data_IF_277799184362
#
_entry.id   IF_277799184362
#
_cell.length_a   1.000
_cell.length_b   1.000
_cell.length_c   1.000
_cell.angle_alpha   90.00
_cell.angle_beta   90.00
_cell.angle_gamma   90.00
#
_symmetry.space_group_name_H-M   'P 1'
#
loop_
_entity.id
_entity.type
_entity.pdbx_description
1 polymer ?
#
# COMPACT_ATOMS: atom_id res chain seq x y z
N UNK A 1 -8.38 2.51 8.80
CA UNK A 1 -8.03 2.06 10.05
C UNK A 1 -7.33 1.08 10.40
N UNK A 2 -6.42 0.66 11.46
CA UNK A 2 -6.03 -0.20 12.51
C UNK A 2 -6.47 0.41 14.00
N UNK A 3 -6.66 -0.49 14.95
CA UNK A 3 -6.68 -0.52 15.97
C UNK A 3 -5.62 -1.26 16.56
N UNK A 4 -4.26 0.31 17.07
CA UNK A 4 -3.26 -0.03 17.50
C UNK A 4 -3.50 -0.41 19.32
N UNK A 5 -2.67 -1.21 19.44
CA UNK A 5 -2.79 -2.11 20.75
C UNK A 5 -1.56 -2.67 21.01
N UNK A 6 -1.22 -3.08 22.33
CA UNK A 6 0.21 -2.92 22.73
C UNK A 6 -0.32 -4.73 23.66
N UNK A 7 -1.10 -5.40 23.29
CA UNK A 7 -1.51 -6.61 23.13
C UNK A 7 -0.33 -7.38 22.34
N UNK A 8 0.57 -8.12 23.51
CA UNK A 8 1.54 -9.19 22.56
C UNK A 8 0.83 -10.08 21.82
N UNK A 9 0.86 -9.71 20.41
CA UNK A 9 0.90 -9.91 19.11
C UNK A 9 2.07 -10.77 18.56
N UNK A 10 2.61 -12.09 18.17
CA UNK A 10 3.42 -12.90 17.86
C UNK A 10 2.90 -13.70 16.57
N UNK A 11 4.32 -14.19 15.45
CA UNK A 11 3.74 -14.91 14.38
C UNK A 11 2.94 -16.16 14.34
N UNK A 12 1.71 -16.07 14.42
CA UNK A 12 0.93 -17.59 14.56
C UNK A 12 -0.44 -17.06 15.19
N UNK A 13 -0.08 -15.69 15.71
CA UNK A 13 -1.86 -14.80 16.40
C UNK A 13 -2.33 -14.41 15.03
N UNK A 14 -2.18 -13.89 13.79
CA UNK A 14 -2.57 -12.89 12.57
C UNK A 14 -3.53 -13.83 12.52
N UNK A 15 -4.58 -13.54 11.68
CA UNK A 15 -6.22 -13.84 11.84
C UNK A 15 -7.16 -14.16 12.74
N UNK A 16 -6.19 -14.18 14.05
CA UNK A 16 -7.14 -14.28 15.11
C UNK A 16 -8.00 -13.52 16.22
N UNK A 17 -8.58 -14.03 16.90
CA UNK A 17 -9.42 -12.23 17.27
C UNK A 17 -8.83 -11.76 18.34
N UNK A 18 -8.99 -10.05 18.33
CA UNK A 18 -8.72 -9.20 19.45
C UNK A 18 -10.14 -9.02 20.16
N UNK A 19 -9.59 -9.20 21.29
CA UNK A 19 -11.11 -9.22 22.59
C UNK A 19 -10.84 -8.11 23.62
N UNK A 20 -11.98 -7.72 23.69
CA UNK A 20 -12.00 -6.42 24.70
C UNK A 20 -12.48 -7.16 26.40
N UNK A 21 -12.42 -5.97 27.56
CA UNK A 21 -12.35 -6.79 28.76
C UNK A 21 -13.96 -7.46 29.44
N UNK A 22 -14.81 -7.34 28.63
CA UNK A 22 -16.13 -8.44 27.92
C UNK A 22 -15.96 -9.84 27.65
N UNK A 23 -15.62 -9.73 26.36
CA UNK A 23 -14.89 -11.05 25.79
C UNK A 23 -15.64 -10.78 24.42
N UNK A 24 -15.90 -9.73 24.36
CA UNK A 24 -16.31 -9.17 22.56
C UNK A 24 -15.53 -9.51 21.60
N UNK A 25 -15.08 -9.83 20.51
CA UNK A 25 -14.58 -9.28 19.19
C UNK A 25 -14.28 -7.94 19.25
N UNK A 26 -13.35 -7.28 19.11
CA UNK A 26 -13.10 -5.84 18.74
C UNK A 26 -12.25 -5.98 17.10
N UNK A 27 -11.71 -6.54 17.10
CA UNK A 27 -11.21 -6.90 15.96
C UNK A 27 -10.21 -8.04 15.50
N UNK A 28 -9.45 -7.97 14.44
CA UNK A 28 -9.09 -9.07 13.78
C UNK A 28 -7.38 -8.78 13.95
N UNK A 29 -6.33 -9.68 14.33
CA UNK A 29 -5.29 -9.47 14.67
C UNK A 29 -4.55 -9.78 13.14
N UNK A 30 -3.47 -8.59 13.03
CA UNK A 30 -3.27 -8.49 11.51
C UNK A 30 -1.28 -8.29 11.25
N UNK A 31 -0.95 -7.37 12.65
CA UNK A 31 0.43 -6.83 11.97
C UNK A 31 0.85 -6.61 13.39
N UNK A 32 2.22 -6.31 13.45
CA UNK A 32 3.24 -5.69 14.25
C UNK A 32 4.44 -5.05 14.01
N UNK A 33 4.67 -4.03 14.39
CA UNK A 33 5.61 -3.16 14.24
C UNK A 33 7.05 -4.00 14.82
N UNK A 34 7.94 -4.38 13.88
CA UNK A 34 8.77 -5.16 14.64
C UNK A 34 10.41 -4.87 13.93
N UNK A 35 11.30 -4.62 14.36
CA UNK A 35 12.61 -4.67 13.62
C UNK A 35 13.84 -6.11 13.87
N UNK A 36 12.71 -7.26 15.09
CA UNK A 36 13.54 -8.22 15.16
C UNK A 36 12.88 -9.56 14.32
N UNK A 37 11.68 -9.41 13.88
CA UNK A 37 9.89 -10.18 13.52
C UNK A 37 9.18 -10.55 14.85
N UNK A 38 9.89 -10.16 16.26
CA UNK A 38 9.08 -10.34 17.22
C UNK A 38 8.05 -8.97 17.82
N UNK A 39 7.46 -9.15 18.66
CA UNK A 39 6.65 -8.21 19.50
C UNK A 39 7.53 -6.93 19.94
N UNK A 40 7.48 -5.89 19.63
CA UNK A 40 7.93 -4.79 20.56
C UNK A 40 7.32 -3.65 20.64
N UNK A 41 5.99 -4.13 21.47
CA UNK A 41 5.00 -2.78 22.00
C UNK A 41 4.03 -2.43 20.87
N UNK A 42 3.85 -2.85 20.14
CA UNK A 42 3.10 -2.33 19.07
C UNK A 42 2.52 -3.06 18.17
N UNK A 43 1.04 -3.64 18.11
CA UNK A 43 0.04 -4.47 17.47
C UNK A 43 -0.41 -3.95 16.53
N UNK A 44 -1.38 -4.25 15.90
CA UNK A 44 -2.57 -3.56 14.90
C UNK A 44 -3.27 -4.76 14.44
N UNK A 45 -4.69 -4.54 14.78
CA UNK A 45 -5.41 -4.87 14.31
C UNK A 45 -6.49 -4.19 13.46
N UNK A 46 -7.47 -5.11 12.61
CA UNK A 46 -8.65 -4.65 11.62
C UNK A 46 -9.72 -4.60 12.50
N UNK A 47 -10.15 -3.08 12.88
CA UNK A 47 -11.67 -2.85 13.20
C UNK A 47 -12.46 -3.59 13.19
N UNK A 48 -13.32 -4.97 13.97
CA UNK A 48 -14.25 -5.51 14.21
C UNK A 48 -15.59 -5.29 12.73
N UNK A 49 -15.68 -3.99 12.65
CA UNK A 49 -16.69 -3.27 11.61
C UNK A 49 -16.06 -3.36 10.08
N UNK A 50 -15.42 -3.12 10.02
CA UNK A 50 -13.79 -3.17 8.80
C UNK A 50 -14.45 -5.67 8.50
N UNK A 51 -13.59 -5.80 9.37
CA UNK A 51 -13.74 -6.69 9.09
C UNK A 51 -14.92 -7.51 8.58
N UNK A 52 -16.03 -7.20 9.40
CA UNK A 52 -17.25 -7.98 9.19
C UNK A 52 -18.01 -7.17 7.64
N UNK A 53 -17.59 -6.15 6.80
CA UNK A 53 -17.85 -5.71 5.61
C UNK A 53 -17.09 -6.49 5.05
N UNK A 54 -15.77 -6.61 5.26
CA UNK A 54 -14.83 -7.18 3.86
C UNK A 54 -15.82 -8.76 3.67
N UNK A 55 -15.52 -9.60 4.84
CA UNK A 55 -16.32 -10.48 5.12
C UNK A 55 -17.27 -10.90 4.16
N UNK A 56 -18.14 -10.07 4.29
CA UNK A 56 -19.81 -9.65 2.88
C UNK A 56 -19.28 -9.91 2.19
N UNK A 57 -18.77 -8.92 2.05
CA UNK A 57 -18.34 -8.98 0.54
C UNK A 57 -17.61 -10.35 -0.31
N UNK A 58 -16.37 -10.86 0.24
CA UNK A 58 -15.74 -12.07 -0.27
C UNK A 58 -16.96 -13.19 0.04
N UNK A 59 -17.79 -13.03 1.07
CA UNK A 59 -19.10 -14.06 0.92
C UNK A 59 -20.30 -13.79 -0.74
N UNK A 60 -20.83 -12.46 -0.90
CA UNK A 60 -21.41 -12.25 -1.64
C UNK A 60 -20.88 -12.13 -3.16
N UNK A 61 -19.21 -11.65 -3.09
CA UNK A 61 -18.73 -11.15 -4.75
C UNK A 61 -17.84 -12.26 -4.54
N UNK A 62 -17.19 -12.74 -4.21
CA UNK A 62 -15.59 -13.82 -3.92
C UNK A 62 -14.51 -12.79 -3.75
N UNK A 63 -14.92 -11.51 -3.87
CA UNK A 63 -13.64 -10.54 -3.92
C UNK A 63 -13.89 -9.18 -3.16
N UNK A 64 -12.74 -8.03 -2.54
CA UNK A 64 -13.26 -7.20 -2.01
C UNK A 64 -12.97 -6.41 -3.49
N UNK A 65 -14.38 -5.48 -3.57
CA UNK A 65 -14.07 -4.09 -4.38
C UNK A 65 -13.95 -2.76 -3.21
N UNK A 66 -13.17 -1.80 -3.51
CA UNK A 66 -12.74 -0.61 -2.85
C UNK A 66 -13.67 0.49 -4.07
N UNK A 67 -13.65 1.23 -3.67
CA UNK A 67 -14.16 2.90 -4.75
C UNK A 67 -12.80 3.24 -4.40
N UNK A 68 -12.20 4.49 -5.77
CA UNK A 68 -11.50 4.39 -5.93
C UNK A 68 -11.86 6.26 -6.83
N UNK A 69 -11.06 7.23 -6.23
CA UNK A 69 -11.19 8.87 -6.70
C UNK A 69 -9.84 8.86 -8.89
N UNK A 70 -9.18 8.14 -7.96
CA UNK A 70 -7.86 8.62 -8.95
C UNK A 70 -7.14 9.88 -8.74
N UNK A 71 -6.38 9.49 -7.44
CA UNK A 71 -6.04 11.33 -7.00
C UNK A 71 -4.51 11.15 -6.04
N UNK A 72 -3.35 11.90 -6.29
CA UNK A 72 -2.51 11.92 -5.80
C UNK A 72 -2.72 13.19 -4.46
N UNK A 73 -2.46 12.74 -3.32
CA UNK A 73 -2.37 14.08 -2.55
C UNK A 73 -1.31 14.14 -1.33
N UNK A 74 -1.84 15.21 -0.18
CA UNK A 74 -0.72 15.42 0.33
C UNK A 74 -1.20 16.19 1.72
N UNK A 75 -0.83 16.24 2.85
CA UNK A 75 -1.43 16.73 4.16
C UNK A 75 -1.53 18.97 3.32
N UNK A 76 -2.34 19.18 4.00
CA UNK A 76 -2.33 20.86 3.90
C UNK A 76 -1.00 21.15 5.65
N UNK A 77 -0.32 22.00 4.83
CA UNK A 77 0.44 22.91 6.01
C UNK A 77 -0.27 24.42 5.89
N UNK A 78 1.06 25.24 6.96
CA UNK A 78 0.13 26.34 7.22
C UNK A 78 -0.50 27.11 6.43
N UNK A 79 1.13 27.25 5.28
CA UNK A 79 1.60 28.41 4.21
C UNK A 79 0.13 28.59 3.46
N UNK A 80 -0.40 26.82 3.35
CA UNK A 80 -1.53 26.81 1.76
C UNK A 80 -2.68 26.95 2.78
N UNK A 81 -2.87 27.18 3.78
CA UNK A 81 -3.81 27.16 4.74
C UNK A 81 -4.61 28.48 5.13
N UNK A 82 -3.19 29.59 5.45
CA UNK A 82 -3.03 30.76 5.52
C UNK A 82 -3.39 31.20 4.02
N UNK A 83 -3.12 30.94 2.83
CA UNK A 83 -3.00 31.48 1.77
C UNK A 83 -4.63 31.44 1.06
N UNK A 84 -5.14 29.88 1.50
CA UNK A 84 -6.59 29.67 1.18
C UNK A 84 -7.56 30.06 2.18
N UNK A 85 -7.38 31.57 3.03
CA UNK A 85 -7.87 31.76 4.46
C UNK A 85 -9.13 31.02 4.86
N UNK A 86 -8.35 29.47 5.33
CA UNK A 86 -8.39 28.17 6.21
C UNK A 86 -8.09 28.50 7.65
N UNK A 87 -8.85 28.84 8.60
CA UNK A 87 -9.00 29.38 10.21
C UNK A 87 -7.67 28.55 10.66
N UNK A 88 -7.52 26.98 10.06
CA UNK A 88 -6.50 26.15 10.57
C UNK A 88 -6.20 25.02 9.06
N UNK A 89 -5.08 24.80 9.35
CA UNK A 89 -4.29 23.04 7.86
C UNK A 89 -5.55 22.15 8.90
N UNK A 90 -6.15 21.60 7.66
CA UNK A 90 -6.75 20.56 7.59
C UNK A 90 -7.26 20.22 6.24
N UNK A 91 -7.54 18.52 5.95
CA UNK A 91 -8.02 18.47 4.55
C UNK A 91 -7.57 17.57 4.21
N UNK A 92 -7.35 17.31 2.49
CA UNK A 92 -6.47 16.32 1.62
C UNK A 92 -6.47 17.43 0.72
N UNK A 93 -5.00 18.23 0.54
CA UNK A 93 -4.38 18.79 -0.88
C UNK A 93 -4.75 17.91 -2.18
N UNK A 94 -5.06 18.29 -2.79
CA UNK A 94 -5.14 17.18 -4.17
C UNK A 94 -3.96 18.13 -5.14
N UNK A 95 -2.52 16.82 -5.18
CA UNK A 95 -1.46 16.79 -5.81
C UNK A 95 -1.73 16.97 -7.30
N UNK A 96 -2.12 16.11 -8.09
CA UNK A 96 -2.55 15.31 -8.58
C UNK A 96 -3.61 14.25 -9.01
N UNK A 97 -4.95 14.45 -10.34
CA UNK A 97 -5.74 14.00 -10.82
C UNK A 97 -5.68 13.23 -12.34
N UNK A 98 -5.77 11.89 -11.91
CA UNK A 98 -5.61 10.82 -13.20
C UNK A 98 -6.55 10.79 -13.91
N UNK A 99 -6.38 11.24 -15.41
CA UNK A 99 -7.38 11.49 -16.57
C UNK A 99 -8.20 10.35 -16.94
N UNK A 100 -9.75 10.90 -16.94
CA UNK A 100 -10.41 9.64 -17.08
C UNK A 100 -11.02 8.96 -15.91
N UNK A 101 -10.63 9.44 -14.43
CA UNK A 101 -10.99 8.65 -13.38
C UNK A 101 -11.78 9.57 -12.74
N UNK A 102 -12.36 8.92 -11.36
CA UNK A 102 -13.71 9.58 -10.79
C UNK A 102 -13.66 10.91 -10.34
N UNK A 103 -12.15 11.87 -9.57
CA UNK A 103 -11.92 12.94 -9.75
C UNK A 103 -11.81 13.43 -10.87
N UNK A 104 -11.37 12.67 -11.87
CA UNK A 104 -11.15 14.44 -13.34
C UNK A 104 -12.69 14.67 -13.61
N UNK A 105 -13.45 12.80 -13.77
CA UNK A 105 -14.75 13.47 -14.29
C UNK A 105 -15.87 13.75 -13.26
N UNK A 106 -15.55 14.47 -12.58
CA UNK A 106 -16.15 15.01 -11.23
C UNK A 106 -15.89 16.61 -11.65
N UNK A 107 -14.73 16.71 -11.66
CA UNK A 107 -13.84 18.14 -11.61
C UNK A 107 -13.06 18.56 -11.19
N UNK A 108 -12.78 17.91 -9.86
CA UNK A 108 -11.72 17.96 -9.02
C UNK A 108 -10.48 18.59 -9.64
N UNK A 109 -9.59 19.35 -9.28
CA UNK A 109 -8.66 19.63 -9.91
C UNK A 109 -7.51 19.60 -8.97
N UNK A 110 -6.27 19.65 -9.81
CA UNK A 110 -4.70 20.11 -8.40
C UNK A 110 -4.59 21.19 -7.75
N UNK A 111 -4.38 21.62 -6.75
CA UNK A 111 -4.62 22.77 -5.84
C UNK A 111 -6.02 22.77 -4.91
N UNK A 112 -6.85 21.92 -5.30
CA UNK A 112 -8.37 21.41 -4.50
C UNK A 112 -7.77 21.26 -2.89
N UNK A 113 -8.58 21.30 -2.10
CA UNK A 113 -8.51 21.19 -0.80
C UNK A 113 -10.09 20.01 -0.32
N UNK A 114 -9.73 18.64 -0.43
CA UNK A 114 -10.88 18.36 0.07
C UNK A 114 -11.43 18.39 1.49
N UNK A 115 -12.35 18.97 2.26
CA UNK A 115 -12.62 19.00 3.60
C UNK A 115 -13.38 17.95 4.35
N UNK A 116 -14.66 17.65 3.48
CA UNK A 116 -15.28 16.67 3.60
C UNK A 116 -15.87 15.67 2.23
N UNK A 117 -16.05 14.46 2.64
CA UNK A 117 -16.28 13.71 1.53
C UNK A 117 -17.91 12.35 2.51
N UNK A 118 -18.48 12.78 1.46
CA UNK A 118 -19.65 11.93 2.00
C UNK A 118 -20.53 12.00 3.49
N UNK A 119 -20.29 12.91 3.46
CA UNK A 119 -20.40 13.64 4.89
C UNK A 119 -19.67 13.30 6.09
N UNK A 120 -18.66 13.12 5.84
CA UNK A 120 -17.04 12.62 6.79
C UNK A 120 -16.76 14.05 6.74
N UNK A 121 -16.09 14.76 7.67
CA UNK A 121 -14.95 15.72 7.61
C UNK A 121 -13.61 14.78 7.45
N UNK A 122 -12.42 15.43 6.65
CA UNK A 122 -11.76 15.17 6.34
C UNK A 122 -10.62 16.02 6.80
N UNK A 123 -10.44 15.69 8.27
CA UNK A 123 -8.96 16.14 8.99
C UNK A 123 -7.88 16.17 8.32
N UNK A 124 -7.09 15.15 7.89
CA UNK A 124 -5.84 14.60 7.33
C UNK A 124 -5.88 14.22 6.31
N UNK A 125 -5.21 13.84 5.20
CA UNK A 125 -5.20 13.96 3.83
C UNK A 125 -5.25 11.80 4.04
N UNK A 126 -4.71 10.97 4.90
CA UNK A 126 -4.82 9.77 5.01
C UNK A 126 -6.45 9.63 5.62
N UNK A 127 -7.27 10.52 5.80
CA UNK A 127 -8.44 9.73 6.26
C UNK A 127 -9.20 9.74 5.04
N UNK A 128 -9.33 10.45 3.83
CA UNK A 128 -10.32 10.38 2.35
C UNK A 128 -10.24 8.89 1.81
N UNK A 129 -8.79 8.01 1.68
CA UNK A 129 -8.66 6.50 1.32
C UNK A 129 -9.60 5.98 2.29
N UNK A 130 -9.41 6.05 3.56
CA UNK A 130 -10.77 5.47 4.58
C UNK A 130 -11.68 5.64 4.19
N UNK A 131 -12.52 6.78 3.69
CA UNK A 131 -14.00 6.86 3.46
C UNK A 131 -14.03 6.61 2.34
N UNK A 132 -13.27 6.67 0.94
CA UNK A 132 -13.76 6.59 -0.26
C UNK A 132 -13.47 4.56 -0.06
N UNK A 133 -12.51 3.91 0.22
CA UNK A 133 -12.06 2.76 0.13
C UNK A 133 -13.73 1.90 1.09
N UNK A 134 -14.27 2.35 1.78
CA UNK A 134 -15.11 1.93 2.19
C UNK A 134 -16.71 2.09 1.53
N UNK A 135 -16.34 2.65 0.24
CA UNK A 135 -17.08 2.83 -0.50
C UNK A 135 -17.52 1.68 -1.83
N UNK A 136 -18.38 1.27 -2.09
CA UNK A 136 -18.74 0.43 -3.38
C UNK A 136 -18.09 1.20 -5.25
N UNK A 137 -17.40 0.87 -5.68
CA UNK A 137 -17.35 0.96 -6.55
C UNK A 137 -18.79 1.72 -7.75
N UNK A 138 -18.87 2.26 -8.64
CA UNK A 138 -19.61 3.02 -9.06
C UNK A 138 -21.17 3.23 -8.25
N UNK A 139 -20.87 3.45 -6.64
CA UNK A 139 -21.31 4.85 -6.09
C UNK A 139 -21.60 5.99 -6.04
N UNK A 140 -22.39 6.82 -5.78
CA UNK A 140 -22.92 8.42 -5.98
C UNK A 140 -22.04 8.60 -4.46
N UNK A 141 -21.14 9.43 -4.43
CA UNK A 141 -20.25 10.35 -3.36
C UNK A 141 -20.57 11.88 -3.60
N UNK A 142 -20.39 12.29 -2.30
CA UNK A 142 -20.62 14.05 -2.52
C UNK A 142 -19.36 14.66 -1.87
N UNK A 143 -18.83 15.66 -2.28
CA UNK A 143 -17.66 16.12 -1.30
C UNK A 143 -17.58 17.70 -1.46
N UNK A 144 -16.77 18.06 -0.58
CA UNK A 144 -16.48 20.32 -0.14
C UNK A 144 -15.12 19.54 -0.16
N UNK A 145 -14.98 21.06 -1.31
CA UNK A 145 -13.60 21.21 -1.57
C UNK A 145 -13.09 23.04 -1.41
N UNK A 146 -12.30 22.92 -0.96
CA UNK A 146 -11.76 25.04 -0.85
C UNK A 146 -10.97 24.87 -2.14
N UNK A 147 -11.38 25.85 -3.29
CA UNK A 147 -10.69 26.04 -4.15
C UNK A 147 -10.18 27.45 -4.68
N UNK A 148 -9.31 28.53 -4.92
CA UNK A 148 -9.13 29.77 -4.40
C UNK A 148 -9.64 30.29 -3.38
N UNK A 149 -10.00 29.62 -2.04
CA UNK A 149 -10.59 30.33 -1.07
C UNK A 149 -11.65 30.06 -1.05
N UNK A 150 -12.50 29.84 -1.80
CA UNK A 150 -14.08 29.21 -1.99
C UNK A 150 -14.73 28.01 -1.71
N UNK A 151 -15.76 27.90 -0.88
CA UNK A 151 -16.43 26.27 -0.87
C UNK A 151 -16.78 25.70 -2.07
N UNK A 152 -16.42 24.59 -2.33
CA UNK A 152 -17.41 24.21 -3.73
C UNK A 152 -17.63 22.39 -3.45
N UNK A 153 -19.25 22.51 -3.71
CA UNK A 153 -20.02 21.16 -3.75
C UNK A 153 -19.45 20.17 -4.76
N UNK A 154 -18.81 19.05 -4.96
CA UNK A 154 -18.43 18.54 -6.01
C UNK A 154 -19.46 17.06 -5.82
N UNK A 155 -19.78 16.56 -6.63
CA UNK A 155 -20.32 14.90 -7.14
C UNK A 155 -19.50 13.64 -7.92
N UNK A 156 -19.22 12.78 -7.10
CA UNK A 156 -18.26 11.87 -7.49
C UNK A 156 -19.22 10.44 -7.92
N UNK A 157 -18.67 10.02 -8.85
CA UNK A 157 -18.83 8.66 -9.20
C UNK A 157 -17.88 7.71 -8.91
N UNK A 158 -17.71 6.88 -7.83
CA UNK A 158 -16.25 6.17 -7.65
C UNK A 158 -16.02 5.24 -8.99
N UNK A 159 -14.59 5.04 -8.87
CA UNK A 159 -14.42 4.23 -9.93
C UNK A 159 -13.77 3.01 -9.12
N UNK A 160 -13.62 2.04 -9.78
CA UNK A 160 -12.88 1.01 -9.00
C UNK A 160 -11.43 0.90 -8.60
N UNK A 161 -10.76 0.67 -7.50
CA UNK A 161 -9.56 0.40 -6.85
C UNK A 161 -8.80 -0.41 -7.80
N UNK A 162 -7.76 -0.45 -8.77
CA UNK A 162 -7.11 -1.16 -9.29
C UNK A 162 -6.49 -2.11 -8.57
N UNK A 163 -6.69 -3.13 -8.70
CA UNK A 163 -6.11 -4.46 -8.23
C UNK A 163 -4.78 -4.78 -9.56
N UNK A 164 -3.47 -3.80 -8.53
CA UNK A 164 -2.74 -4.48 -8.78
C UNK A 164 -1.97 -5.31 -8.63
N UNK A 165 -2.19 -6.53 -9.10
CA UNK A 165 -1.86 -8.16 -8.95
C UNK A 165 -0.63 -8.22 -8.81
N UNK A 166 0.07 -7.22 -8.31
CA UNK A 166 1.55 -6.94 -7.77
C UNK A 166 1.54 -7.00 -6.47
N UNK A 167 0.23 -6.96 -5.89
CA UNK A 167 0.95 -6.76 -4.15
C UNK A 167 0.02 -7.17 -3.68
N UNK A 168 -0.81 -8.29 -4.22
CA UNK A 168 -1.65 -9.41 -3.21
C UNK A 168 -2.01 -10.60 -3.71
N UNK A 169 -0.36 -11.40 -4.19
CA UNK A 169 -0.46 -12.46 -3.91
C UNK A 169 -0.06 -13.05 -2.06
N UNK A 170 -2.04 -13.65 -1.64
CA UNK A 170 -1.34 -14.24 -0.26
C UNK A 170 -0.25 -14.33 -0.76
N UNK A 171 0.72 -14.91 0.73
CA UNK A 171 1.56 -15.57 0.54
C UNK A 171 1.63 -17.09 0.78
N UNK A 172 0.98 -17.57 -0.63
CA UNK A 172 1.26 -19.16 -0.87
C UNK A 172 2.68 -19.20 -0.19
N UNK A 173 2.64 -20.04 1.12
CA UNK A 173 3.84 -20.10 0.60
C UNK A 173 4.02 -20.94 -0.23
N UNK A 174 4.75 -19.65 -1.43
CA UNK A 174 5.49 -20.45 -2.31
C UNK A 174 6.84 -20.63 -1.41
N UNK A 175 6.93 -21.73 -1.19
CA UNK A 175 9.08 -22.24 -0.87
C UNK A 175 8.91 -22.34 -3.03
N UNK A 176 9.34 -20.92 -3.15
CA UNK A 176 10.05 -20.55 -4.84
C UNK A 176 11.09 -21.39 -3.50
N UNK A 177 11.41 -22.65 -3.95
CA UNK A 177 12.71 -23.66 -3.52
C UNK A 177 14.22 -22.88 -4.60
N UNK A 178 14.13 -21.48 -3.89
CA UNK A 178 15.38 -20.82 -3.78
C UNK A 178 16.49 -21.55 -2.96
N UNK A 179 16.88 -21.94 -2.74
CA UNK A 179 17.57 -23.12 -1.93
C UNK A 179 18.66 -22.05 -1.59
N UNK A 180 19.23 -20.97 -2.40
CA UNK A 180 19.95 -20.30 -1.88
C UNK A 180 19.67 -18.97 -1.39
N UNK A 181 18.50 -18.32 -1.85
CA UNK A 181 17.65 -17.44 -1.24
C UNK A 181 18.06 -15.47 -1.87
N UNK A 182 18.30 -15.45 -3.35
CA UNK A 182 18.71 -15.22 -4.53
C UNK A 182 18.32 -14.74 -5.57
N UNK A 183 17.50 -13.51 -5.75
CA UNK A 183 17.24 -13.25 -7.20
C UNK A 183 17.61 -12.81 -7.62
N UNK A 184 17.89 -12.87 -8.95
CA UNK A 184 18.45 -12.45 -10.18
C UNK A 184 18.06 -11.56 -11.10
N UNK A 185 18.89 -10.52 -12.01
CA UNK A 185 17.85 -10.06 -13.28
C UNK A 185 18.66 -9.95 -14.31
N UNK A 186 18.41 -9.88 -15.54
CA UNK A 186 19.03 -9.86 -16.89
C UNK A 186 19.93 -8.34 -16.56
N UNK A 187 21.13 -8.18 -17.16
CA UNK A 187 21.47 -7.22 -17.59
C UNK A 187 20.93 -6.06 -18.55
N UNK A 188 20.32 -4.81 -18.37
CA UNK A 188 19.79 -4.24 -18.68
C UNK A 188 20.83 -3.18 -19.93
N UNK A 189 20.72 -4.00 -20.74
CA UNK A 189 21.84 -3.37 -22.16
C UNK A 189 21.93 -2.22 -22.73
N UNK A 190 20.36 -1.53 -22.69
CA UNK A 190 20.26 -0.05 -22.55
C UNK A 190 20.32 0.75 -21.97
N UNK A 191 20.76 0.64 -20.67
CA UNK A 191 21.05 1.57 -19.61
C UNK A 191 23.02 1.62 -20.03
N UNK A 192 23.66 2.84 -20.36
CA UNK A 192 25.07 3.26 -20.64
C UNK A 192 25.96 2.88 -19.53
N UNK A 193 25.37 2.68 -18.10
CA UNK A 193 25.95 2.18 -17.01
C UNK A 193 26.52 0.77 -17.07
N UNK A 194 25.46 -0.03 -17.68
CA UNK A 194 26.07 -1.40 -17.94
C UNK A 194 25.82 -2.40 -19.25
N UNK A 195 26.03 -1.25 -19.97
CA UNK A 195 26.13 -1.68 -21.86
C UNK A 195 27.61 -2.52 -21.84
N UNK A 196 28.43 -2.07 -21.32
CA UNK A 196 29.95 -2.76 -21.18
C UNK A 196 30.59 -3.62 -19.97
N UNK A 197 28.99 -4.37 -19.41
CA UNK A 197 29.47 -5.33 -18.52
C UNK A 197 29.40 -6.91 -19.44
N UNK A 198 30.16 -7.45 -18.80
CA UNK A 198 30.55 -8.97 -19.39
C UNK A 198 28.82 -9.75 -18.77
N UNK A 199 28.85 -11.14 -19.83
CA UNK A 199 27.48 -11.63 -19.99
C UNK A 199 26.94 -11.98 -18.28
N UNK A 200 26.15 -12.39 -18.19
CA UNK A 200 25.59 -12.84 -16.66
C UNK A 200 24.53 -11.95 -16.42
N UNK A 201 24.44 -12.53 -14.87
CA UNK A 201 23.13 -11.94 -14.25
C UNK A 201 23.53 -10.90 -13.19
N UNK A 202 22.47 -9.70 -12.88
CA UNK A 202 22.68 -8.72 -11.80
C UNK A 202 21.79 -9.40 -10.30
N UNK A 203 22.64 -9.41 -9.71
CA UNK A 203 22.01 -9.54 -8.38
C UNK A 203 20.91 -8.38 -7.49
N UNK A 204 19.24 -9.15 -7.91
CA UNK A 204 18.05 -8.11 -7.51
C UNK A 204 18.10 -7.67 -6.18
N UNK A 205 17.84 -9.17 -5.61
CA UNK A 205 17.98 -8.92 -4.32
C UNK A 205 18.70 -10.34 -3.59
N UNK A 206 18.84 -9.93 -2.51
CA UNK A 206 19.52 -11.27 -1.32
C UNK A 206 18.35 -11.63 -0.14
N UNK A 207 17.75 -12.03 -0.12
CA UNK A 207 17.04 -12.58 1.12
C UNK A 207 17.61 -12.88 2.36
N UNK A 208 17.50 -11.83 3.56
CA UNK A 208 18.09 -11.71 4.68
C UNK A 208 18.14 -13.27 5.72
N UNK A 209 19.13 -13.61 6.11
CA UNK A 209 18.85 -15.11 6.70
C UNK A 209 19.59 -16.01 5.82
N UNK A 210 19.37 -16.49 4.45
CA UNK A 210 19.52 -17.17 4.02
C UNK A 210 21.13 -17.60 3.23
N UNK A 211 21.49 -18.82 2.67
CA UNK A 211 22.67 -19.25 2.21
C UNK A 211 23.60 -18.32 1.75
N UNK A 212 22.98 -16.94 1.21
CA UNK A 212 23.72 -16.01 0.26
C UNK A 212 24.07 -14.95 0.63
N UNK A 213 23.31 -15.12 2.25
CA UNK A 213 23.71 -13.47 2.53
C UNK A 213 24.61 -13.05 3.35
N UNK A 214 25.24 -12.14 3.21
CA UNK A 214 26.50 -12.04 3.38
C UNK A 214 28.20 -12.32 2.58
N UNK A 215 26.95 -13.10 1.76
CA UNK A 215 28.32 -13.91 0.60
C UNK A 215 28.48 -12.81 -0.42
N UNK A 216 26.56 -12.60 -1.27
CA UNK A 216 26.67 -11.77 -1.83
C UNK A 216 25.99 -10.60 -2.06
N UNK A 217 25.82 -9.06 -2.33
CA UNK A 217 25.30 -8.19 -2.23
C UNK A 217 24.38 -7.73 -3.31
N UNK A 218 23.06 -7.05 -3.38
CA UNK A 218 22.59 -6.52 -4.25
C UNK A 218 23.03 -5.76 -5.32
N UNK A 219 23.19 -6.13 -6.83
CA UNK A 219 24.11 -5.40 -7.84
C UNK A 219 25.32 -6.26 -8.06
N UNK A 220 25.63 -6.92 -7.20
CA UNK A 220 26.88 -8.03 -7.72
C UNK A 220 26.75 -8.57 -9.30
N UNK A 221 27.03 -8.63 -9.60
CA UNK A 221 27.24 -9.81 -11.18
C UNK A 221 27.98 -11.26 -11.15
N UNK A 222 26.79 -11.87 -11.27
CA UNK A 222 27.13 -13.21 -11.26
C UNK A 222 27.37 -13.35 -12.93
N UNK A 223 28.77 -13.88 -13.29
CA UNK A 223 29.13 -14.76 -14.83
C UNK A 223 29.18 -15.98 -14.91
N UNK A 224 29.64 -17.19 -13.33
CA UNK A 224 29.77 -18.04 -13.25
C UNK A 224 29.16 -18.96 -12.34
N UNK A 225 28.54 -19.95 -12.67
CA UNK A 225 28.28 -21.04 -11.01
C UNK A 225 29.24 -22.49 -11.24
N UNK A 226 29.94 -22.30 -10.13
CA UNK A 226 30.54 -23.93 -9.89
C UNK A 226 29.49 -25.19 -9.17
N UNK A 227 29.26 -25.62 -9.92
CA UNK A 227 28.99 -27.25 -9.35
C UNK A 227 29.43 -28.43 -9.67
N UNK A 228 29.87 -29.27 -8.52
CA UNK A 228 30.25 -30.82 -8.22
C UNK A 228 31.49 -30.49 -9.31
N UNK A 229 32.02 -28.80 -9.05
CA UNK A 229 33.79 -29.51 -9.72
C UNK A 229 33.52 -28.85 -11.29
N UNK A 230 32.36 -28.37 -11.88
CA UNK A 230 32.00 -28.51 -12.97
C UNK A 230 31.25 -26.85 -13.32
N UNK A 231 32.21 -25.86 -14.12
CA UNK A 231 32.00 -24.40 -14.35
C UNK A 231 31.14 -24.22 -15.25
N UNK A 232 29.79 -23.94 -14.95
CA UNK A 232 28.41 -23.13 -15.81
C UNK A 232 28.86 -21.38 -16.25
N UNK A 233 28.94 -21.17 -17.24
CA UNK A 233 28.91 -19.65 -17.67
C UNK A 233 27.58 -19.56 -17.61
N UNK A 234 26.83 -17.61 -17.10
CA UNK A 234 25.55 -17.45 -17.28
C UNK A 234 25.09 -16.66 -18.61
N UNK A 235 24.77 -16.50 -19.05
CA UNK A 235 24.13 -16.09 -20.08
C UNK A 235 23.08 -14.87 -19.74
N UNK A 236 22.08 -15.61 -19.46
CA UNK A 236 20.78 -14.81 -18.82
C UNK A 236 20.39 -15.19 -17.66
N UNK A 237 18.79 -14.96 -17.10
CA UNK A 237 18.10 -15.52 -16.24
C UNK A 237 17.27 -16.77 -16.74
#
# INVERSE_FOLDING_TARGET
>A
PFLQTDVAINPGNSGGPLFDLNGNVVGINSQIYSRSGGYQGLAFAIPMNVAVDVANQIIKKGEVSRGYLGVRMSEVDSDLADALGMKKPYGALINDVEEGESADNAGLLPGDVIIEFNNKEIKFSSDLPHVVGQMEPNSNASGQVIRDGDEIKLNFILGELPINNESFVPAKSQSSSDPIGLKVADIDRDNPNMSNLPDGVIVSRVNPGSPASGKVTRGDLITMIQYKGKKFEIDNV
#
